data_IF_782132069614
#
_entry.id   IF_782132069614
#
_cell.length_a   1.000
_cell.length_b   1.000
_cell.length_c   1.000
_cell.angle_alpha   90.00
_cell.angle_beta   90.00
_cell.angle_gamma   90.00
#
_symmetry.space_group_name_H-M   'P 1'
#
loop_
_entity.id
_entity.type
_entity.pdbx_description
1 polymer ?
#
# COMPACT_ATOMS: atom_id res chain seq x y z
N UNK A 1 30.11 46.97 -32.41
CA UNK A 1 29.23 46.28 -33.19
C UNK A 1 29.85 44.80 -34.20
N UNK A 2 29.07 43.84 -34.43
CA UNK A 2 29.49 42.43 -34.81
C UNK A 2 29.34 41.32 -34.12
N UNK A 3 28.77 40.56 -33.66
CA UNK A 3 28.19 39.29 -33.41
C UNK A 3 29.43 38.47 -34.06
N UNK A 4 29.40 37.21 -33.34
CA UNK A 4 29.51 35.94 -34.03
C UNK A 4 29.48 34.33 -32.67
N UNK A 5 28.47 33.91 -33.23
CA UNK A 5 27.54 32.42 -32.80
C UNK A 5 28.60 31.35 -32.94
N UNK A 6 29.24 30.54 -31.88
CA UNK A 6 29.09 29.06 -32.56
C UNK A 6 29.08 28.56 -30.98
N UNK A 7 28.13 27.30 -31.00
CA UNK A 7 27.86 26.66 -30.09
C UNK A 7 29.20 25.59 -29.77
N UNK A 8 28.56 24.85 -28.15
CA UNK A 8 28.53 23.44 -28.38
C UNK A 8 28.24 22.90 -26.66
N UNK A 9 27.04 22.25 -26.82
CA UNK A 9 26.43 21.35 -25.72
C UNK A 9 27.33 20.44 -25.26
N UNK A 10 27.40 20.30 -23.58
CA UNK A 10 28.42 19.48 -23.15
C UNK A 10 27.57 18.98 -22.10
N UNK A 11 26.39 18.16 -22.12
CA UNK A 11 25.33 17.45 -20.61
C UNK A 11 26.39 16.79 -19.62
N UNK A 12 26.41 16.37 -18.58
CA UNK A 12 26.30 15.57 -17.63
C UNK A 12 27.56 16.12 -16.32
N UNK A 13 27.03 15.93 -15.47
CA UNK A 13 27.18 15.42 -14.21
C UNK A 13 25.90 15.27 -13.17
N UNK A 14 25.50 14.09 -13.27
CA UNK A 14 24.63 13.75 -12.34
C UNK A 14 25.37 13.80 -10.60
N UNK A 15 24.71 14.98 -9.93
CA UNK A 15 24.97 14.68 -8.38
C UNK A 15 23.58 14.66 -7.96
N UNK A 16 23.81 13.24 -8.05
CA UNK A 16 22.95 11.59 -7.15
C UNK A 16 23.38 12.20 -5.67
N UNK A 17 22.87 12.92 -4.84
CA UNK A 17 22.59 13.19 -3.30
C UNK A 17 21.43 12.98 -2.91
N UNK A 18 21.66 11.68 -1.87
CA UNK A 18 21.26 11.18 -0.91
C UNK A 18 20.21 11.77 -0.30
N UNK A 19 19.04 10.87 -0.62
CA UNK A 19 17.85 10.73 0.37
C UNK A 19 18.24 9.59 1.43
N UNK A 20 18.92 9.64 2.00
CA UNK A 20 19.17 8.05 3.41
C UNK A 20 18.68 9.11 4.85
N UNK A 21 17.27 9.66 5.00
CA UNK A 21 16.69 9.78 6.46
C UNK A 21 15.59 8.34 6.15
N UNK A 22 16.47 7.29 6.74
CA UNK A 22 15.40 5.82 7.32
C UNK A 22 15.17 6.37 8.32
N UNK A 23 13.85 7.43 8.61
CA UNK A 23 12.81 8.02 9.45
C UNK A 23 12.01 6.99 9.31
N UNK A 24 11.64 6.41 10.80
CA UNK A 24 9.71 5.69 10.40
C UNK A 24 9.29 5.78 9.88
N UNK A 25 9.42 5.23 8.42
CA UNK A 25 8.38 5.60 7.11
C UNK A 25 7.16 4.92 7.36
N UNK A 26 6.16 5.67 7.98
CA UNK A 26 4.73 5.98 7.39
C UNK A 26 4.26 5.55 5.85
N UNK A 27 4.30 4.07 5.75
CA UNK A 27 3.53 3.42 4.30
C UNK A 27 2.81 4.41 3.55
N UNK A 28 2.69 4.74 2.35
CA UNK A 28 2.10 5.60 1.91
C UNK A 28 0.32 5.40 2.15
N UNK A 29 -0.34 6.69 2.97
CA UNK A 29 -1.96 6.63 3.70
C UNK A 29 -2.72 6.17 2.11
N UNK A 30 -4.09 6.05 2.67
CA UNK A 30 -4.84 6.05 1.73
C UNK A 30 -5.49 6.52 0.46
N UNK A 31 -5.69 6.86 -0.16
CA UNK A 31 -5.62 7.96 -1.44
C UNK A 31 -7.21 9.22 -1.18
N UNK A 32 -6.90 9.87 -0.42
CA UNK A 32 -8.33 11.11 -0.45
C UNK A 32 -8.98 10.88 -1.48
N UNK A 33 -10.72 11.14 -0.78
CA UNK A 33 -11.70 10.62 -2.22
C UNK A 33 -11.06 11.86 -3.63
N UNK A 34 -10.14 12.78 -2.91
CA UNK A 34 -10.10 13.89 -4.16
C UNK A 34 -8.75 13.57 -4.86
N UNK A 35 -7.89 13.25 -4.22
CA UNK A 35 -6.92 12.46 -4.83
C UNK A 35 -7.58 11.17 -6.20
N UNK A 36 -8.03 10.24 -5.88
CA UNK A 36 -8.77 9.06 -6.76
C UNK A 36 -9.58 10.29 -7.61
N UNK A 37 -10.85 10.72 -7.39
CA UNK A 37 -11.21 11.60 -7.90
C UNK A 37 -10.37 12.82 -9.13
N UNK A 38 -9.14 13.44 -8.71
CA UNK A 38 -8.02 14.11 -9.68
C UNK A 38 -7.27 13.52 -10.61
N UNK A 39 -6.66 12.04 -10.67
CA UNK A 39 -6.15 11.01 -11.25
C UNK A 39 -6.76 11.23 -12.36
N UNK A 40 -5.84 11.79 -13.64
CA UNK A 40 -5.72 11.81 -14.88
C UNK A 40 -4.56 11.62 -15.32
N UNK A 41 -3.64 11.72 -15.32
CA UNK A 41 -1.82 10.81 -15.99
C UNK A 41 -2.08 9.38 -15.45
N UNK A 42 -1.22 8.76 -15.91
CA UNK A 42 -0.81 7.09 -15.87
C UNK A 42 0.15 7.54 -14.54
N UNK A 43 0.51 8.51 -13.95
CA UNK A 43 1.48 8.48 -13.10
C UNK A 43 0.07 8.72 -12.12
N UNK A 44 -0.54 9.38 -12.09
CA UNK A 44 -1.59 9.55 -11.02
C UNK A 44 -1.98 8.36 -10.78
N UNK A 45 -2.71 7.95 -11.57
CA UNK A 45 -3.60 6.84 -11.55
C UNK A 45 -2.19 5.37 -10.88
N UNK A 46 -1.13 5.37 -11.54
CA UNK A 46 0.07 4.60 -10.85
C UNK A 46 0.31 4.77 -9.45
N UNK A 47 0.61 5.66 -8.78
CA UNK A 47 0.00 6.47 -7.35
C UNK A 47 -0.94 6.14 -6.74
N UNK A 48 -2.04 6.60 -7.19
CA UNK A 48 -3.46 5.67 -6.63
C UNK A 48 -3.17 4.38 -6.45
N UNK A 49 -2.72 3.44 -7.30
CA UNK A 49 -2.63 1.90 -7.16
C UNK A 49 -1.67 1.72 -6.71
N UNK A 50 -0.30 2.22 -6.42
CA UNK A 50 0.45 1.69 -5.07
C UNK A 50 -0.04 2.19 -3.80
N UNK A 51 -1.12 3.06 -3.77
CA UNK A 51 -0.98 3.12 -1.74
C UNK A 51 -2.39 2.27 -1.56
N UNK A 52 -2.91 2.11 -2.56
CA UNK A 52 -4.23 0.77 -2.14
C UNK A 52 -3.10 -0.81 -2.33
N UNK A 53 -2.24 -0.98 -3.30
CA UNK A 53 -1.73 -2.60 -3.19
C UNK A 53 -0.95 -2.29 -1.46
N UNK A 54 -0.28 -1.28 -1.04
CA UNK A 54 0.35 -1.14 0.09
C UNK A 54 -0.86 -1.82 1.21
N UNK A 55 -2.31 -0.53 1.25
CA UNK A 55 -3.52 -0.99 2.25
C UNK A 55 -3.62 -2.40 1.75
N UNK A 56 -3.84 -3.28 0.94
CA UNK A 56 -4.22 -4.45 1.15
C UNK A 56 -2.66 -5.28 1.85
N UNK A 57 -1.26 -5.25 1.54
CA UNK A 57 -0.56 -5.76 2.25
C UNK A 57 -0.72 -5.15 3.66
N UNK A 58 -1.01 -4.11 4.39
CA UNK A 58 -0.80 -4.17 5.57
C UNK A 58 -2.46 -4.76 6.00
N UNK A 59 -3.81 -4.77 5.77
CA UNK A 59 -4.93 -5.70 5.71
C UNK A 59 -4.38 -7.02 5.89
N UNK A 60 -3.52 -7.36 5.23
CA UNK A 60 -3.25 -8.90 5.55
C UNK A 60 -2.27 -9.41 6.16
N UNK A 61 -1.49 -8.32 6.75
CA UNK A 61 -0.26 -8.50 7.96
C UNK A 61 -1.41 -8.60 9.03
N UNK A 62 -2.37 -7.55 9.10
CA UNK A 62 -3.26 -7.52 10.51
C UNK A 62 -4.18 -8.70 10.28
N UNK A 63 -4.42 -9.25 9.06
CA UNK A 63 -5.28 -10.64 9.55
C UNK A 63 -4.25 -12.08 9.82
N UNK A 64 -3.11 -11.60 9.28
CA UNK A 64 -2.24 -12.84 9.83
C UNK A 64 -1.60 -12.71 11.31
N UNK A 65 -1.74 -11.72 12.28
CA UNK A 65 -1.67 -11.40 13.52
C UNK A 65 -2.87 -11.81 14.11
N UNK A 66 -3.75 -11.94 13.52
CA UNK A 66 -4.96 -12.20 13.98
C UNK A 66 -5.28 -13.51 14.21
N UNK A 67 -4.40 -14.65 12.99
CA UNK A 67 -4.51 -16.07 12.80
C UNK A 67 -3.52 -16.46 14.05
N UNK A 68 -2.45 -15.44 14.04
CA UNK A 68 -1.48 -15.88 15.53
C UNK A 68 -1.97 -16.35 16.92
N UNK A 69 -2.79 -15.02 17.01
CA UNK A 69 -3.55 -14.96 18.21
C UNK A 69 -4.53 -15.67 18.07
N UNK A 70 -5.55 -16.12 17.65
CA UNK A 70 -6.42 -17.36 17.79
C UNK A 70 -5.91 -18.43 17.64
N UNK A 71 -4.56 -18.66 17.26
CA UNK A 71 -3.66 -20.37 17.59
C UNK A 71 -3.43 -20.13 18.71
N UNK A 72 -2.59 -19.12 19.25
CA UNK A 72 -2.36 -18.73 21.01
C UNK A 72 -3.61 -18.93 21.76
N UNK A 73 -4.75 -18.66 21.63
CA UNK A 73 -6.11 -18.77 22.63
C UNK A 73 -6.27 -20.35 22.47
N UNK A 74 -6.29 -21.12 21.25
CA UNK A 74 -6.51 -22.51 20.71
C UNK A 74 -5.47 -23.34 21.27
N UNK A 75 -4.21 -22.79 21.88
CA UNK A 75 -3.04 -23.76 22.51
C UNK A 75 -3.30 -23.39 24.01
N UNK A 76 -3.13 -22.39 24.49
CA UNK A 76 -3.69 -22.20 25.98
C UNK A 76 -5.17 -22.95 26.30
N UNK A 77 -5.89 -22.95 25.59
CA UNK A 77 -7.11 -24.27 25.61
C UNK A 77 -6.68 -25.55 25.98
N UNK A 78 -5.66 -25.71 24.84
CA UNK A 78 -5.65 -26.87 25.46
C UNK A 78 -4.91 -27.66 26.28
N UNK A 79 -3.96 -26.65 26.71
CA UNK A 79 -3.10 -27.00 27.93
C UNK A 79 -4.08 -26.77 29.37
N UNK A 80 -5.60 -26.39 29.40
CA UNK A 80 -5.94 -26.07 30.44
C UNK A 80 -6.13 -24.88 30.65
N UNK A 81 -5.23 -23.84 30.57
CA UNK A 81 -4.71 -22.48 30.98
C UNK A 81 -6.17 -21.34 31.08
N UNK A 82 -7.64 -22.21 30.53
CA UNK A 82 -8.57 -21.03 30.01
C UNK A 82 -9.06 -21.06 28.53
N UNK A 83 -10.68 -20.89 28.37
CA UNK A 83 -11.42 -20.72 27.51
C UNK A 83 -11.59 -19.40 27.22
N UNK A 84 -11.40 -19.05 26.06
CA UNK A 84 -11.40 -17.28 25.57
C UNK A 84 -12.01 -17.46 24.24
N UNK A 85 -13.34 -17.58 24.01
CA UNK A 85 -14.45 -18.43 23.52
C UNK A 85 -14.61 -16.45 22.72
N UNK A 86 -15.32 -15.70 23.72
CA UNK A 86 -15.36 -14.72 22.75
C UNK A 86 -14.03 -13.93 21.76
N UNK A 87 -13.05 -14.22 22.68
CA UNK A 87 -11.58 -13.70 21.77
C UNK A 87 -11.04 -14.69 20.60
N UNK A 88 -11.62 -16.01 20.61
CA UNK A 88 -11.61 -16.77 19.47
C UNK A 88 -12.48 -16.29 17.97
N UNK A 89 -13.92 -16.21 18.65
CA UNK A 89 -15.30 -15.11 17.81
C UNK A 89 -14.18 -13.83 17.45
N UNK A 90 -13.58 -13.22 18.22
CA UNK A 90 -13.02 -11.66 17.60
C UNK A 90 -11.85 -11.69 16.93
N UNK A 91 -11.03 -12.66 16.77
CA UNK A 91 -9.91 -12.91 15.95
C UNK A 91 -10.29 -13.58 14.93
N UNK A 92 -12.20 -14.43 14.80
CA UNK A 92 -12.17 -14.90 13.08
C UNK A 92 -12.78 -14.50 12.77
N UNK A 93 -13.73 -13.12 13.39
CA UNK A 93 -14.43 -11.54 12.83
C UNK A 93 -13.31 -10.80 11.66
N UNK A 94 -11.87 -10.33 12.71
CA UNK A 94 -11.13 -9.64 12.29
C UNK A 94 -10.41 -10.24 11.28
N UNK A 95 -10.23 -11.52 11.35
CA UNK A 95 -9.25 -12.06 9.96
C UNK A 95 -10.33 -11.95 8.95
N UNK A 96 -11.65 -11.87 9.35
CA UNK A 96 -12.62 -11.90 7.84
C UNK A 96 -12.26 -10.86 7.27
N UNK A 97 -12.39 -9.50 8.28
CA UNK A 97 -12.80 -8.19 8.05
C UNK A 97 -11.51 -8.09 7.13
N UNK A 98 -10.19 -8.85 7.76
CA UNK A 98 -8.88 -7.74 7.26
C UNK A 98 -8.70 -8.58 5.66
N UNK A 99 -9.03 -9.59 5.63
CA UNK A 99 -9.25 -10.50 4.12
C UNK A 99 -10.16 -9.71 3.36
N UNK A 100 -11.42 -9.42 3.72
CA UNK A 100 -12.35 -8.74 2.86
C UNK A 100 -11.67 -7.05 2.38
N UNK A 101 -10.79 -6.19 3.33
CA UNK A 101 -10.20 -5.62 3.17
C UNK A 101 -9.04 -5.27 1.96
N UNK A 102 -8.45 -6.52 2.21
CA UNK A 102 -7.40 -6.49 1.57
C UNK A 102 -8.00 -6.58 -0.02
N UNK A 103 -8.80 -7.91 -0.34
CA UNK A 103 -9.12 -7.84 -1.38
C UNK A 103 -9.74 -6.53 -1.82
N UNK A 104 -10.94 -5.67 -1.55
CA UNK A 104 -10.97 -4.73 -2.03
C UNK A 104 -10.05 -3.79 -2.01
N UNK A 105 -8.80 -3.58 -1.53
CA UNK A 105 -7.86 -2.56 -2.19
C UNK A 105 -7.14 -3.45 -3.03
N UNK A 106 -6.94 -4.90 -3.35
CA UNK A 106 -6.59 -5.13 -4.74
C UNK A 106 -7.35 -4.71 -6.00
N UNK A 107 -8.85 -4.76 -5.77
CA UNK A 107 -9.70 -4.73 -6.82
C UNK A 107 -9.63 -3.39 -7.00
N UNK A 108 -9.11 -2.01 -6.01
CA UNK A 108 -8.90 -0.99 -6.68
C UNK A 108 -7.51 -0.39 -7.18
N UNK A 109 -6.64 -1.19 -6.87
CA UNK A 109 -5.14 -1.13 -7.49
C UNK A 109 -5.21 -1.74 -8.68
N UNK A 110 -6.16 -2.99 -9.11
CA UNK A 110 -6.17 -3.40 -9.95
C UNK A 110 -6.90 -2.55 -10.97
N UNK A 111 -7.63 -1.92 -10.50
CA UNK A 111 -8.48 -0.89 -11.67
C UNK A 111 -7.88 0.74 -11.76
N UNK A 112 -7.11 1.26 -10.48
CA UNK A 112 -5.82 2.04 -10.98
C UNK A 112 -5.15 1.82 -12.15
N UNK A 113 -4.68 0.87 -11.94
CA UNK A 113 -3.19 -0.14 -13.20
C UNK A 113 -4.10 -0.06 -14.24
N UNK A 114 -5.17 -0.67 -14.91
CA UNK A 114 -5.79 -1.22 -15.59
C UNK A 114 -6.70 1.06 -16.25
N UNK A 115 -6.41 1.88 -15.67
CA UNK A 115 -6.96 3.36 -16.28
C UNK A 115 -5.47 3.81 -16.38
N UNK A 116 -4.35 3.77 -15.63
CA UNK A 116 -2.97 3.53 -16.19
C UNK A 116 -2.32 2.96 -17.28
N UNK A 117 -3.24 1.78 -17.51
CA UNK A 117 -2.89 1.56 -19.23
C UNK A 117 -3.72 2.19 -20.16
N UNK A 118 -4.57 2.71 -19.85
CA UNK A 118 -5.47 2.97 -20.70
C UNK A 118 -6.80 2.59 -20.75
N UNK A 119 -6.87 1.35 -20.62
CA UNK A 119 -7.99 0.22 -20.36
C UNK A 119 -9.06 0.60 -20.12
N UNK A 120 -9.31 0.99 -18.88
CA UNK A 120 -10.53 1.76 -18.75
C UNK A 120 -10.81 3.46 -19.07
N UNK A 121 -11.74 3.42 -19.99
CA UNK A 121 -12.29 5.27 -20.12
C UNK A 121 -13.30 5.14 -19.51
#
# INVERSE_FOLDING_TARGET
MRTDWKRSLGVASVVLAGFVLAGCASGPELPSPQQIEAARTRADHDGVASAFAYQADMARRDAATHRDMDRSFAALRAIGQGAYPDMEKHCAAAISKYEGMATQYDRRAADHRRMAQGDLR
#
